data_IF_436333229300
#
_entry.id   IF_436333229300
#
_cell.length_a   1.000
_cell.length_b   1.000
_cell.length_c   1.000
_cell.angle_alpha   90.00
_cell.angle_beta   90.00
_cell.angle_gamma   90.00
#
_symmetry.space_group_name_H-M   'P 1'
#
loop_
_entity.id
_entity.type
_entity.pdbx_description
1 polymer ?
#
# COMPACT_ATOMS: atom_id res chain seq x y z
N UNK A 1 -11.85 -1.27 1.82
CA UNK A 1 -11.95 -3.20 2.25
C UNK A 1 -12.02 -2.42 3.63
N UNK A 2 -13.70 -2.82 4.25
CA UNK A 2 -14.29 -2.66 5.36
C UNK A 2 -13.39 -3.48 6.78
N UNK A 3 -12.78 -4.51 6.48
CA UNK A 3 -11.91 -5.57 7.40
C UNK A 3 -10.72 -5.24 7.44
N UNK A 4 -9.73 -4.80 6.21
CA UNK A 4 -8.33 -4.53 6.50
C UNK A 4 -7.79 -3.45 5.66
N UNK A 5 -6.83 -2.36 6.17
CA UNK A 5 -6.35 -1.74 5.33
C UNK A 5 -5.41 -2.05 5.12
N UNK A 6 -4.94 -1.34 3.52
CA UNK A 6 -4.17 -1.57 2.21
C UNK A 6 -3.06 -1.36 2.90
N UNK A 7 -2.22 -1.32 4.00
CA UNK A 7 -1.02 -1.32 4.93
C UNK A 7 -1.02 -2.64 4.97
N UNK A 8 -2.12 -3.51 6.04
CA UNK A 8 -2.12 -4.71 6.72
C UNK A 8 -1.48 -5.32 5.56
N UNK A 9 -2.53 -5.37 3.80
CA UNK A 9 -2.21 -6.26 3.10
C UNK A 9 -0.97 -6.23 2.43
N UNK A 10 -0.56 -5.11 2.37
CA UNK A 10 0.98 -5.00 1.56
C UNK A 10 1.96 -5.84 2.72
N UNK A 11 1.64 -5.92 4.18
CA UNK A 11 2.81 -6.93 5.21
C UNK A 11 2.49 -7.82 4.56
N UNK A 12 1.27 -8.10 5.20
CA UNK A 12 0.74 -9.85 4.77
C UNK A 12 1.71 -10.50 3.32
N UNK A 13 1.45 -9.63 1.87
CA UNK A 13 2.37 -10.11 0.96
C UNK A 13 3.41 -9.82 1.18
N UNK A 14 4.16 -9.18 1.88
CA UNK A 14 5.64 -9.41 2.16
C UNK A 14 6.14 -10.19 2.87
N UNK A 15 5.35 -10.95 3.75
CA UNK A 15 5.72 -11.80 4.28
C UNK A 15 5.91 -13.27 3.88
N UNK A 16 4.82 -13.53 2.65
CA UNK A 16 5.43 -14.78 1.87
C UNK A 16 6.34 -14.55 0.98
N UNK A 17 7.20 -15.44 0.34
CA UNK A 17 7.87 -15.81 -0.29
C UNK A 17 7.88 -15.82 -1.84
N UNK A 18 6.66 -16.16 -1.79
CA UNK A 18 6.10 -15.93 -3.21
C UNK A 18 5.31 -15.17 -3.90
N UNK A 19 5.08 -14.17 -2.91
CA UNK A 19 4.47 -13.05 -3.23
C UNK A 19 5.22 -11.77 -2.57
N UNK A 20 5.92 -11.61 -2.43
CA UNK A 20 7.13 -10.91 -1.49
C UNK A 20 7.99 -9.76 -2.77
N UNK A 21 7.66 -11.13 -4.31
CA UNK A 21 8.78 -10.62 -5.37
C UNK A 21 6.97 -9.49 -6.04
N UNK A 22 6.10 -8.96 -5.77
CA UNK A 22 4.98 -8.85 -6.53
C UNK A 22 4.88 -7.19 -6.10
N UNK A 23 4.72 -6.35 -7.75
CA UNK A 23 5.04 -5.20 -7.34
C UNK A 23 3.79 -4.68 -6.69
N UNK A 24 3.63 -3.69 -5.74
CA UNK A 24 2.18 -3.71 -5.19
C UNK A 24 2.02 -1.98 -5.46
N UNK A 25 0.99 -1.11 -5.66
CA UNK A 25 0.38 0.00 -6.19
C UNK A 25 -0.28 0.02 -5.35
N UNK A 26 -0.36 1.32 -4.46
CA UNK A 26 -1.62 2.08 -4.00
C UNK A 26 -2.32 2.91 -4.67
N UNK A 27 -3.94 2.68 -4.40
CA UNK A 27 -4.74 3.42 -5.09
C UNK A 27 -5.45 4.37 -4.30
N UNK A 28 -5.58 5.42 -3.47
CA UNK A 28 -6.43 6.21 -2.70
C UNK A 28 -7.29 7.41 -3.48
N UNK A 29 -8.67 7.41 -2.68
CA UNK A 29 -9.48 8.67 -2.59
C UNK A 29 -8.96 9.67 -1.75
N UNK A 30 -7.51 9.62 -0.96
CA UNK A 30 -7.20 10.60 -0.34
C UNK A 30 -5.99 11.04 -0.48
N UNK A 31 -6.11 12.45 -0.96
CA UNK A 31 -4.82 13.07 -1.34
C UNK A 31 -4.40 13.71 -0.37
N UNK A 32 -4.02 13.48 0.98
CA UNK A 32 -3.86 14.02 2.23
C UNK A 32 -2.16 13.07 2.52
N UNK A 33 -1.06 14.04 2.08
CA UNK A 33 -0.04 13.99 2.21
C UNK A 33 0.60 13.36 3.58
N UNK A 34 0.13 13.39 4.68
CA UNK A 34 0.12 12.17 5.29
C UNK A 34 -0.14 10.93 5.53
N UNK A 35 -1.04 10.42 4.92
CA UNK A 35 -1.22 9.09 4.23
C UNK A 35 -0.58 8.47 3.21
N UNK A 36 -0.25 9.26 2.19
CA UNK A 36 0.90 9.33 1.30
C UNK A 36 2.59 8.68 2.13
N UNK A 37 2.72 9.93 2.88
CA UNK A 37 3.78 9.13 3.78
C UNK A 37 4.06 8.14 4.45
N UNK A 38 2.95 8.31 5.14
CA UNK A 38 3.11 6.80 6.06
C UNK A 38 3.29 5.55 4.83
N UNK A 39 2.58 5.67 3.71
CA UNK A 39 2.42 4.29 2.77
C UNK A 39 3.85 4.36 2.58
N UNK A 40 4.80 5.50 1.69
CA UNK A 40 6.52 5.63 1.75
C UNK A 40 7.41 5.14 2.89
N UNK A 41 6.58 5.17 3.71
CA UNK A 41 7.66 4.74 4.89
C UNK A 41 7.54 3.46 5.04
N UNK A 42 6.66 2.78 4.34
CA UNK A 42 6.21 1.08 4.64
C UNK A 42 6.62 0.28 3.23
N UNK A 43 7.46 1.04 2.36
CA UNK A 43 8.41 0.56 1.37
C UNK A 43 7.22 0.25 -0.15
N UNK A 44 6.26 1.25 0.02
CA UNK A 44 5.35 0.67 -1.38
C UNK A 44 6.03 1.20 -2.74
N UNK A 45 5.89 0.66 -3.74
CA UNK A 45 6.50 1.13 -5.04
C UNK A 45 5.78 2.17 -5.57
N UNK A 46 5.03 2.38 -5.36
CA UNK A 46 4.06 3.99 -6.18
C UNK A 46 2.52 3.96 -5.42
N UNK A 47 2.28 5.10 -5.49
CA UNK A 47 1.09 5.88 -5.46
C UNK A 47 0.36 6.08 -6.78
N UNK A 48 -1.10 6.05 -6.35
CA UNK A 48 -1.87 6.63 -7.86
C UNK A 48 -2.98 6.98 -6.67
N UNK A 49 -3.24 8.40 -7.15
CA UNK A 49 -4.57 9.08 -6.88
C UNK A 49 -5.90 8.65 -7.55
N UNK A 50 -7.08 8.20 -7.26
CA UNK A 50 -8.68 7.72 -7.34
C UNK A 50 -8.99 9.84 -8.20
N UNK A 51 -9.29 9.54 -9.35
CA UNK A 51 -10.50 10.74 -9.69
C UNK A 51 -11.67 10.18 -8.91
#
# INVERSE_FOLDING_TARGET
MPDMNGCCALAALRDNPDTSVIPVIFLTGAASRADMRKGMEMGTDNYITKP
#
